data_IF_498142549257
#
_entry.id   IF_498142549257
#
_cell.length_a   1.000
_cell.length_b   1.000
_cell.length_c   1.000
_cell.angle_alpha   90.00
_cell.angle_beta   90.00
_cell.angle_gamma   90.00
#
_symmetry.space_group_name_H-M   'P 1'
#
loop_
_entity.id
_entity.type
_entity.pdbx_description
1 polymer ?
2 non-polymer ?
3 water ?
#
# COMPACT_ATOMS: atom_id res chain seq x y z
N UNK A 1 -18.59 0.57 9.05
CA UNK A 1 -20.07 0.50 9.22
C UNK A 1 -20.67 -0.59 8.37
N UNK A 2 -19.85 -1.25 7.58
CA UNK A 2 -20.28 -2.41 6.82
C UNK A 2 -19.25 -3.50 6.78
N UNK A 3 -19.69 -4.74 6.90
CA UNK A 3 -18.81 -5.89 6.81
C UNK A 3 -18.77 -6.36 5.36
N UNK A 4 -17.58 -6.68 4.86
CA UNK A 4 -17.46 -7.15 3.48
C UNK A 4 -16.95 -8.57 3.46
N UNK A 5 -17.71 -9.45 2.84
CA UNK A 5 -17.28 -10.84 2.68
C UNK A 5 -16.98 -11.08 1.22
N UNK A 6 -15.72 -11.40 0.92
CA UNK A 6 -15.29 -11.70 -0.40
C UNK A 6 -15.12 -13.22 -0.42
N UNK A 7 -15.97 -13.93 -1.17
CA UNK A 7 -16.01 -15.38 -1.14
C UNK A 7 -15.63 -16.03 -2.48
N UNK A 8 -14.47 -16.67 -2.51
CA UNK A 8 -13.95 -17.32 -3.73
C UNK A 8 -14.05 -16.48 -4.97
N UNK A 9 -13.63 -15.23 -4.87
CA UNK A 9 -13.76 -14.32 -5.98
C UNK A 9 -12.62 -14.46 -6.97
N UNK A 10 -13.01 -14.71 -8.21
CA UNK A 10 -12.07 -14.77 -9.30
C UNK A 10 -12.54 -13.82 -10.39
N UNK A 11 -11.63 -13.30 -11.17
CA UNK A 11 -12.01 -12.46 -12.29
C UNK A 11 -11.02 -12.73 -13.41
N UNK A 12 -11.58 -13.00 -14.59
CA UNK A 12 -10.76 -13.24 -15.75
C UNK A 12 -11.11 -12.22 -16.83
N UNK A 13 -10.17 -12.05 -17.73
CA UNK A 13 -10.27 -11.24 -18.93
C UNK A 13 -9.78 -12.08 -20.11
N UNK A 14 -9.92 -11.53 -21.30
CA UNK A 14 -9.42 -12.17 -22.52
C UNK A 14 -9.90 -13.62 -22.62
N UNK A 15 -11.17 -13.82 -22.28
CA UNK A 15 -11.88 -15.10 -22.42
C UNK A 15 -11.27 -16.18 -21.53
N UNK A 16 -10.59 -15.74 -20.48
CA UNK A 16 -9.98 -16.64 -19.54
C UNK A 16 -8.46 -16.67 -19.55
N UNK A 17 -7.87 -16.11 -20.60
CA UNK A 17 -6.43 -16.19 -20.73
C UNK A 17 -5.72 -15.41 -19.64
N UNK A 18 -6.31 -14.31 -19.21
CA UNK A 18 -5.77 -13.48 -18.12
C UNK A 18 -6.58 -13.65 -16.84
N UNK A 19 -5.94 -14.13 -15.78
CA UNK A 19 -6.64 -14.33 -14.52
C UNK A 19 -6.23 -13.22 -13.56
N UNK A 20 -7.07 -12.20 -13.45
CA UNK A 20 -6.73 -11.03 -12.65
C UNK A 20 -6.81 -11.30 -11.18
N UNK A 21 -7.80 -12.05 -10.78
CA UNK A 21 -7.99 -12.47 -9.41
C UNK A 21 -8.29 -13.94 -9.38
N UNK A 22 -7.69 -14.66 -8.44
CA UNK A 22 -7.83 -16.12 -8.38
C UNK A 22 -8.24 -16.62 -7.00
N UNK A 23 -9.54 -16.86 -6.84
CA UNK A 23 -10.13 -17.39 -5.61
C UNK A 23 -9.73 -16.62 -4.34
N UNK A 24 -9.99 -15.34 -4.39
CA UNK A 24 -9.70 -14.44 -3.30
C UNK A 24 -10.76 -14.56 -2.22
N UNK A 25 -10.34 -14.72 -0.97
CA UNK A 25 -11.19 -14.81 0.18
C UNK A 25 -10.72 -13.88 1.29
N UNK A 26 -11.56 -12.93 1.66
CA UNK A 26 -11.28 -12.02 2.75
C UNK A 26 -12.57 -11.66 3.46
N UNK A 27 -12.54 -11.53 4.77
CA UNK A 27 -13.68 -11.03 5.49
C UNK A 27 -13.21 -9.75 6.18
N UNK A 28 -13.71 -8.59 5.72
CA UNK A 28 -13.36 -7.26 6.24
C UNK A 28 -14.38 -6.81 7.24
N UNK A 29 -13.95 -6.48 8.43
CA UNK A 29 -14.91 -6.18 9.49
C UNK A 29 -15.45 -4.77 9.39
N UNK A 30 -16.62 -4.56 9.99
CA UNK A 30 -17.28 -3.27 9.96
C UNK A 30 -16.34 -2.29 10.62
N UNK A 31 -16.05 -1.19 9.93
CA UNK A 31 -15.18 -0.15 10.42
C UNK A 31 -13.69 -0.40 10.32
N UNK A 32 -13.32 -1.51 9.69
CA UNK A 32 -11.91 -1.86 9.59
C UNK A 32 -11.24 -1.03 8.52
N UNK A 33 -9.96 -0.71 8.70
CA UNK A 33 -9.15 -0.07 7.67
C UNK A 33 -8.29 -1.16 7.05
N UNK A 34 -8.58 -1.52 5.83
CA UNK A 34 -7.91 -2.65 5.18
C UNK A 34 -7.18 -2.15 3.97
N UNK A 35 -5.97 -2.62 3.76
CA UNK A 35 -5.26 -2.22 2.59
C UNK A 35 -4.86 -3.38 1.71
N UNK A 36 -4.60 -3.10 0.42
CA UNK A 36 -4.06 -4.12 -0.48
C UNK A 36 -2.83 -3.57 -1.15
N UNK A 37 -1.76 -4.36 -1.15
CA UNK A 37 -0.55 -4.02 -1.87
C UNK A 37 -0.27 -5.11 -2.89
N UNK A 38 0.56 -4.87 -3.92
CA UNK A 38 0.88 -5.92 -4.87
C UNK A 38 1.50 -5.33 -6.14
N UNK A 39 2.15 -6.15 -6.96
CA UNK A 39 2.82 -5.65 -8.15
C UNK A 39 1.87 -5.16 -9.25
N UNK A 40 0.61 -5.60 -9.24
CA UNK A 40 -0.30 -5.35 -10.35
C UNK A 40 -1.30 -4.22 -10.07
N UNK A 41 -1.01 -3.03 -10.58
CA UNK A 41 -1.98 -1.96 -10.38
C UNK A 41 -3.34 -2.39 -10.94
N UNK A 42 -3.30 -3.04 -12.10
CA UNK A 42 -4.55 -3.41 -12.78
C UNK A 42 -5.42 -4.36 -11.97
N UNK A 43 -4.80 -5.41 -11.44
CA UNK A 43 -5.44 -6.39 -10.57
C UNK A 43 -5.98 -5.84 -9.26
N UNK A 44 -5.17 -5.01 -8.59
CA UNK A 44 -5.69 -4.27 -7.44
C UNK A 44 -6.84 -3.42 -7.86
N UNK A 45 -6.78 -2.77 -9.02
CA UNK A 45 -7.86 -1.91 -9.45
C UNK A 45 -9.07 -2.77 -9.77
N UNK A 46 -8.80 -3.95 -10.31
CA UNK A 46 -9.88 -4.88 -10.61
C UNK A 46 -10.62 -5.22 -9.32
N UNK A 47 -9.84 -5.54 -8.30
CA UNK A 47 -10.42 -5.87 -7.00
C UNK A 47 -11.27 -4.69 -6.49
N UNK A 48 -10.73 -3.48 -6.57
CA UNK A 48 -11.48 -2.29 -6.07
C UNK A 48 -12.74 -2.02 -6.90
N UNK A 49 -12.66 -2.26 -8.21
CA UNK A 49 -13.84 -2.04 -9.05
C UNK A 49 -14.93 -3.06 -8.74
N UNK A 50 -14.51 -4.28 -8.40
CA UNK A 50 -15.50 -5.27 -7.95
C UNK A 50 -16.19 -4.89 -6.64
N UNK A 51 -15.41 -4.42 -5.68
CA UNK A 51 -15.99 -3.94 -4.42
C UNK A 51 -16.91 -2.75 -4.68
N UNK A 52 -16.54 -1.86 -5.58
CA UNK A 52 -17.40 -0.71 -5.90
C UNK A 52 -18.68 -1.07 -6.63
N UNK A 53 -18.64 -2.15 -7.39
CA UNK A 53 -19.75 -2.55 -8.20
C UNK A 53 -19.66 -2.06 -9.64
N UNK A 54 -18.49 -1.58 -10.02
CA UNK A 54 -18.18 -1.15 -11.39
C UNK A 54 -17.83 -2.34 -12.29
N UNK A 55 -17.50 -3.46 -11.65
CA UNK A 55 -17.25 -4.72 -12.30
C UNK A 55 -17.79 -5.81 -11.38
N UNK A 56 -17.85 -7.04 -11.86
CA UNK A 56 -18.32 -8.18 -11.07
C UNK A 56 -17.36 -9.35 -11.10
N UNK A 57 -17.43 -10.23 -10.11
CA UNK A 57 -16.60 -11.43 -10.12
C UNK A 57 -17.00 -12.32 -11.30
N UNK A 58 -16.03 -12.95 -11.94
CA UNK A 58 -16.38 -13.97 -12.94
C UNK A 58 -17.01 -15.15 -12.25
N UNK A 59 -16.40 -15.59 -11.14
CA UNK A 59 -16.92 -16.61 -10.27
C UNK A 59 -16.72 -16.16 -8.83
N UNK A 60 -17.58 -16.65 -7.93
CA UNK A 60 -17.54 -16.23 -6.53
C UNK A 60 -18.64 -15.21 -6.20
N UNK A 61 -18.65 -14.84 -4.95
CA UNK A 61 -19.69 -13.98 -4.42
C UNK A 61 -19.12 -12.87 -3.54
N UNK A 62 -19.86 -11.79 -3.48
CA UNK A 62 -19.50 -10.60 -2.70
C UNK A 62 -20.72 -10.20 -1.87
N UNK A 63 -20.54 -10.07 -0.55
CA UNK A 63 -21.58 -9.65 0.38
C UNK A 63 -21.18 -8.40 1.15
N UNK A 64 -22.16 -7.49 1.31
CA UNK A 64 -22.05 -6.33 2.18
C UNK A 64 -23.04 -6.63 3.33
N UNK A 65 -22.53 -6.77 4.54
CA UNK A 65 -23.29 -7.35 5.64
C UNK A 65 -23.83 -8.71 5.15
N UNK A 66 -25.11 -8.94 5.22
CA UNK A 66 -25.61 -10.25 4.79
C UNK A 66 -26.17 -10.17 3.32
N UNK A 67 -25.97 -9.01 2.68
CA UNK A 67 -26.53 -8.73 1.35
C UNK A 67 -25.61 -9.18 0.21
N UNK A 68 -26.14 -10.05 -0.63
CA UNK A 68 -25.40 -10.49 -1.79
C UNK A 68 -25.44 -9.41 -2.84
N UNK A 69 -24.29 -8.80 -3.11
CA UNK A 69 -24.26 -7.69 -4.08
C UNK A 69 -23.78 -8.06 -5.52
N UNK A 70 -23.04 -9.17 -5.65
CA UNK A 70 -22.58 -9.64 -6.96
C UNK A 70 -22.27 -11.10 -6.82
N UNK A 71 -22.45 -11.86 -7.90
CA UNK A 71 -22.29 -13.29 -7.86
C UNK A 71 -22.14 -13.88 -9.26
N UNK A 72 -21.03 -14.57 -9.48
CA UNK A 72 -20.89 -15.37 -10.67
C UNK A 72 -21.32 -14.66 -11.97
N UNK A 73 -20.74 -13.50 -12.21
CA UNK A 73 -20.96 -12.81 -13.46
C UNK A 73 -22.14 -11.87 -13.46
N UNK A 74 -22.84 -11.82 -12.34
CA UNK A 74 -24.01 -10.96 -12.22
C UNK A 74 -23.90 -9.84 -11.18
N UNK A 75 -24.28 -8.63 -11.59
CA UNK A 75 -24.35 -7.46 -10.71
C UNK A 75 -25.75 -7.49 -10.11
N UNK A 76 -25.82 -7.69 -8.81
CA UNK A 76 -27.11 -7.80 -8.13
C UNK A 76 -27.54 -6.47 -7.50
N UNK A 77 -26.60 -5.80 -6.83
CA UNK A 77 -26.78 -4.48 -6.25
C UNK A 77 -25.77 -3.56 -6.88
N UNK A 78 -26.25 -2.62 -7.66
CA UNK A 78 -25.42 -1.63 -8.35
C UNK A 78 -24.70 -0.63 -7.43
N UNK A 79 -23.68 0.05 -7.93
CA UNK A 79 -22.85 0.95 -7.12
C UNK A 79 -23.66 1.94 -6.30
N UNK A 80 -24.65 2.55 -6.94
CA UNK A 80 -25.43 3.61 -6.30
C UNK A 80 -26.24 3.15 -5.10
N UNK A 81 -26.48 1.84 -4.99
CA UNK A 81 -27.21 1.25 -3.87
C UNK A 81 -26.32 0.59 -2.79
N UNK A 82 -24.98 0.74 -2.91
CA UNK A 82 -24.07 0.08 -1.96
C UNK A 82 -23.48 0.92 -0.79
N UNK A 83 -23.82 2.17 -0.74
CA UNK A 83 -23.37 3.10 0.30
C UNK A 83 -21.87 3.23 0.33
N UNK A 84 -21.32 3.51 -0.85
CA UNK A 84 -19.90 3.67 -1.05
C UNK A 84 -19.53 5.07 -1.50
N UNK A 85 -18.38 5.54 -1.04
CA UNK A 85 -17.72 6.74 -1.54
C UNK A 85 -16.39 6.33 -2.17
N UNK A 86 -16.09 6.84 -3.36
CA UNK A 86 -14.87 6.51 -4.07
C UNK A 86 -13.94 7.68 -4.26
N UNK A 87 -12.66 7.50 -3.93
CA UNK A 87 -11.59 8.47 -4.26
C UNK A 87 -10.62 7.66 -5.07
N UNK A 88 -10.67 7.86 -6.36
CA UNK A 88 -9.88 7.05 -7.28
C UNK A 88 -9.03 8.01 -8.08
N UNK A 89 -7.76 7.66 -8.26
CA UNK A 89 -6.89 8.49 -9.06
C UNK A 89 -7.50 8.70 -10.45
N UNK A 90 -8.23 7.71 -10.95
CA UNK A 90 -8.87 7.71 -12.29
C UNK A 90 -10.21 8.44 -12.42
N UNK A 91 -10.82 8.81 -11.28
CA UNK A 91 -12.09 9.55 -11.28
C UNK A 91 -11.81 11.01 -10.93
N UNK A 92 -11.55 11.82 -11.94
CA UNK A 92 -11.16 13.19 -11.67
C UNK A 92 -12.36 14.07 -11.33
N UNK A 93 -12.08 15.27 -10.84
CA UNK A 93 -13.14 16.26 -10.73
C UNK A 93 -13.58 16.69 -12.13
N UNK A 94 -14.86 17.04 -12.33
CA UNK A 94 -15.31 17.54 -13.59
C UNK A 94 -14.83 18.98 -13.75
N UNK A 95 -14.05 19.20 -14.78
CA UNK A 95 -13.36 20.47 -14.96
C UNK A 95 -14.22 21.68 -15.13
N UNK A 96 -15.42 21.50 -15.67
CA UNK A 96 -16.29 22.63 -15.92
C UNK A 96 -17.48 22.68 -14.98
N UNK A 97 -17.33 22.05 -13.84
CA UNK A 97 -18.28 22.25 -12.74
C UNK A 97 -17.47 22.89 -11.63
N UNK A 98 -18.10 23.81 -10.91
CA UNK A 98 -17.40 24.33 -9.75
C UNK A 98 -17.24 23.28 -8.67
N UNK A 99 -16.46 23.61 -7.65
CA UNK A 99 -16.36 22.72 -6.53
C UNK A 99 -17.73 22.34 -5.96
N UNK A 100 -18.59 23.35 -5.76
CA UNK A 100 -19.91 23.08 -5.28
C UNK A 100 -20.61 22.08 -6.15
N UNK A 101 -20.62 22.36 -7.44
CA UNK A 101 -21.29 21.49 -8.39
C UNK A 101 -20.72 20.08 -8.37
N UNK A 102 -19.40 19.97 -8.25
CA UNK A 102 -18.77 18.65 -8.17
C UNK A 102 -19.21 17.87 -6.94
N UNK A 103 -19.31 18.52 -5.79
CA UNK A 103 -19.72 17.85 -4.61
C UNK A 103 -21.23 17.56 -4.60
N UNK A 104 -22.01 18.43 -5.24
CA UNK A 104 -23.48 18.23 -5.28
C UNK A 104 -23.90 17.12 -6.27
N UNK A 105 -23.04 16.83 -7.25
CA UNK A 105 -23.37 15.95 -8.36
C UNK A 105 -23.99 14.62 -7.90
N UNK A 106 -23.39 13.93 -6.93
CA UNK A 106 -23.98 12.66 -6.50
C UNK A 106 -25.35 12.77 -5.89
N UNK A 107 -25.77 13.96 -5.52
CA UNK A 107 -27.05 14.18 -4.86
C UNK A 107 -28.18 14.45 -5.85
N UNK A 108 -27.81 14.54 -7.12
CA UNK A 108 -28.77 14.96 -8.17
C UNK A 108 -30.10 14.22 -8.15
N UNK A 109 -30.02 12.91 -7.95
CA UNK A 109 -31.21 12.05 -7.99
C UNK A 109 -31.55 11.36 -6.67
N UNK A 110 -31.17 11.99 -5.56
CA UNK A 110 -31.47 11.50 -4.23
C UNK A 110 -32.71 12.09 -3.59
N UNK A 111 -33.64 12.63 -4.38
CA UNK A 111 -34.87 13.21 -3.89
C UNK A 111 -34.73 14.28 -2.81
N UNK A 112 -33.70 15.12 -2.97
CA UNK A 112 -33.48 16.24 -2.09
C UNK A 112 -33.85 17.51 -2.79
N UNK A 113 -34.41 18.48 -2.05
CA UNK A 113 -34.66 19.79 -2.56
C UNK A 113 -33.36 20.60 -2.73
N UNK A 114 -33.50 21.74 -3.38
CA UNK A 114 -32.36 22.60 -3.66
C UNK A 114 -31.72 23.01 -2.34
N UNK A 115 -32.55 23.39 -1.35
CA UNK A 115 -31.99 23.82 -0.07
C UNK A 115 -31.32 22.66 0.66
N UNK A 116 -31.90 21.47 0.57
CA UNK A 116 -31.33 20.30 1.21
C UNK A 116 -29.96 19.96 0.65
N UNK A 117 -29.85 20.01 -0.70
CA UNK A 117 -28.57 19.79 -1.34
C UNK A 117 -27.54 20.85 -0.88
N UNK A 118 -27.94 22.12 -0.92
CA UNK A 118 -27.02 23.19 -0.55
C UNK A 118 -26.52 22.99 0.91
N UNK A 119 -27.46 22.74 1.81
CA UNK A 119 -27.09 22.52 3.21
C UNK A 119 -26.10 21.36 3.36
N UNK A 120 -26.34 20.24 2.69
CA UNK A 120 -25.45 19.09 2.79
C UNK A 120 -24.07 19.37 2.22
N UNK A 121 -24.02 19.98 1.05
CA UNK A 121 -22.76 20.32 0.43
C UNK A 121 -21.96 21.28 1.32
N UNK A 122 -22.62 22.32 1.83
CA UNK A 122 -21.94 23.34 2.65
C UNK A 122 -21.42 22.68 3.94
N UNK A 123 -22.19 21.74 4.49
CA UNK A 123 -21.81 21.09 5.75
C UNK A 123 -20.55 20.27 5.56
N UNK A 124 -20.53 19.46 4.49
CA UNK A 124 -19.36 18.69 4.22
C UNK A 124 -18.16 19.58 3.88
N UNK A 125 -18.39 20.63 3.11
CA UNK A 125 -17.28 21.47 2.74
C UNK A 125 -16.71 22.16 3.97
N UNK A 126 -17.57 22.55 4.90
CA UNK A 126 -17.04 23.18 6.14
C UNK A 126 -16.16 22.21 6.89
N UNK A 127 -16.62 20.97 7.02
CA UNK A 127 -15.88 19.97 7.79
C UNK A 127 -14.52 19.73 7.14
N UNK A 128 -14.48 19.76 5.79
CA UNK A 128 -13.23 19.53 5.09
C UNK A 128 -12.46 20.80 4.76
N UNK A 129 -12.92 21.94 5.29
CA UNK A 129 -12.25 23.22 5.13
C UNK A 129 -12.04 23.67 3.69
N UNK A 130 -13.06 23.49 2.87
CA UNK A 130 -13.06 24.01 1.50
C UNK A 130 -14.31 24.80 1.21
N UNK A 131 -15.02 25.18 2.26
CA UNK A 131 -16.23 25.97 2.07
C UNK A 131 -15.96 27.31 1.36
N UNK A 132 -14.78 27.87 1.57
CA UNK A 132 -14.40 29.19 1.04
C UNK A 132 -13.96 29.15 -0.43
N UNK A 133 -13.83 27.94 -1.01
CA UNK A 133 -13.47 27.84 -2.43
C UNK A 133 -14.55 27.10 -3.21
N UNK A 134 -15.77 27.04 -2.69
CA UNK A 134 -16.83 26.34 -3.39
C UNK A 134 -17.13 26.88 -4.78
N UNK A 135 -16.94 28.19 -5.01
CA UNK A 135 -17.20 28.73 -6.33
C UNK A 135 -16.08 28.58 -7.38
N UNK A 136 -14.95 28.04 -6.98
CA UNK A 136 -13.83 27.83 -7.89
C UNK A 136 -14.00 26.59 -8.77
N UNK A 137 -13.54 26.68 -10.00
CA UNK A 137 -13.40 25.49 -10.82
C UNK A 137 -12.17 24.75 -10.33
N UNK A 138 -12.11 23.47 -10.59
CA UNK A 138 -10.95 22.69 -10.15
C UNK A 138 -9.56 23.19 -10.52
N UNK A 139 -9.40 23.78 -11.71
CA UNK A 139 -8.12 24.28 -12.11
C UNK A 139 -7.59 25.41 -11.20
N UNK A 140 -8.51 26.12 -10.55
CA UNK A 140 -8.15 27.24 -9.70
C UNK A 140 -7.95 26.82 -8.23
N UNK A 141 -8.07 25.53 -7.97
CA UNK A 141 -7.83 24.97 -6.65
C UNK A 141 -6.40 24.49 -6.51
N UNK A 142 -5.83 24.62 -5.31
CA UNK A 142 -4.56 23.97 -5.05
C UNK A 142 -4.70 22.43 -5.04
N UNK A 143 -3.58 21.73 -5.01
CA UNK A 143 -3.62 20.28 -4.93
C UNK A 143 -4.37 19.72 -3.75
N UNK A 144 -4.12 20.31 -2.59
CA UNK A 144 -4.75 19.92 -1.36
C UNK A 144 -6.22 20.18 -1.40
N UNK A 145 -6.59 21.32 -1.97
CA UNK A 145 -8.01 21.63 -2.11
C UNK A 145 -8.73 20.68 -3.07
N UNK A 146 -8.05 20.31 -4.16
CA UNK A 146 -8.63 19.36 -5.10
C UNK A 146 -8.87 18.04 -4.38
N UNK A 147 -7.87 17.63 -3.57
CA UNK A 147 -8.00 16.40 -2.80
C UNK A 147 -9.21 16.45 -1.87
N UNK A 148 -9.39 17.58 -1.23
CA UNK A 148 -10.47 17.76 -0.30
C UNK A 148 -11.84 17.77 -1.04
N UNK A 149 -11.90 18.38 -2.20
CA UNK A 149 -13.14 18.40 -2.96
C UNK A 149 -13.52 16.98 -3.40
N UNK A 150 -12.51 16.22 -3.85
CA UNK A 150 -12.74 14.83 -4.23
C UNK A 150 -13.21 14.02 -3.03
N UNK A 151 -12.62 14.22 -1.85
CA UNK A 151 -13.12 13.51 -0.68
C UNK A 151 -14.54 13.96 -0.28
N UNK A 152 -14.84 15.24 -0.40
CA UNK A 152 -16.17 15.72 -0.11
C UNK A 152 -17.17 15.08 -1.05
N UNK A 153 -16.84 15.00 -2.32
CA UNK A 153 -17.74 14.35 -3.27
C UNK A 153 -18.01 12.88 -2.87
N UNK A 154 -16.96 12.20 -2.40
CA UNK A 154 -17.11 10.82 -1.93
C UNK A 154 -17.91 10.69 -0.66
N UNK A 155 -17.96 11.74 0.15
CA UNK A 155 -18.63 11.67 1.45
C UNK A 155 -20.02 12.27 1.52
N UNK A 156 -20.45 12.87 0.41
CA UNK A 156 -21.65 13.67 0.44
C UNK A 156 -22.93 12.87 0.70
N UNK A 157 -22.97 11.61 0.28
CA UNK A 157 -24.14 10.76 0.55
C UNK A 157 -24.04 9.94 1.82
N UNK A 158 -23.07 10.26 2.68
CA UNK A 158 -22.92 9.54 3.96
C UNK A 158 -22.76 8.01 3.74
N UNK A 159 -21.66 7.64 3.15
CA UNK A 159 -21.40 6.24 2.86
C UNK A 159 -20.99 5.45 4.08
N UNK A 160 -21.09 4.13 3.95
CA UNK A 160 -20.69 3.13 4.96
C UNK A 160 -19.28 2.59 4.68
N UNK A 161 -18.81 2.78 3.45
CA UNK A 161 -17.57 2.23 2.91
C UNK A 161 -16.86 3.30 2.07
N UNK A 162 -15.59 3.56 2.35
CA UNK A 162 -14.80 4.53 1.58
C UNK A 162 -13.73 3.71 0.89
N UNK A 163 -13.68 3.86 -0.42
CA UNK A 163 -12.77 3.11 -1.27
C UNK A 163 -11.74 4.07 -1.88
N UNK A 164 -10.45 3.81 -1.66
CA UNK A 164 -9.39 4.69 -2.12
C UNK A 164 -8.45 3.92 -3.05
N UNK A 165 -8.32 4.37 -4.29
CA UNK A 165 -7.40 3.71 -5.24
C UNK A 165 -6.35 4.72 -5.67
N UNK A 166 -5.11 4.54 -5.19
CA UNK A 166 -4.01 5.48 -5.42
C UNK A 166 -4.45 6.89 -5.12
N UNK A 167 -5.03 7.12 -3.94
CA UNK A 167 -5.71 8.39 -3.67
C UNK A 167 -4.80 9.59 -3.51
N UNK A 168 -3.50 9.40 -3.29
CA UNK A 168 -2.60 10.54 -3.05
C UNK A 168 -1.60 10.74 -4.17
N UNK A 169 -1.79 9.99 -5.24
CA UNK A 169 -0.81 9.97 -6.32
C UNK A 169 -0.73 11.20 -7.17
N UNK A 170 -1.71 12.08 -7.07
CA UNK A 170 -1.67 13.35 -7.79
C UNK A 170 -0.93 14.42 -7.01
N UNK A 171 -0.70 14.18 -5.72
CA UNK A 171 -0.04 15.15 -4.86
C UNK A 171 1.47 15.09 -4.87
N UNK A 172 2.07 16.26 -4.67
CA UNK A 172 3.50 16.33 -4.47
C UNK A 172 3.84 15.48 -3.24
N UNK A 173 5.00 14.82 -3.30
CA UNK A 173 5.38 13.92 -2.24
C UNK A 173 5.27 14.61 -0.89
N UNK A 174 5.61 15.88 -0.86
CA UNK A 174 5.65 16.63 0.41
C UNK A 174 4.28 16.86 1.05
N UNK A 175 3.23 16.75 0.26
CA UNK A 175 1.85 16.97 0.73
C UNK A 175 1.17 15.65 1.10
N UNK A 176 1.80 14.52 0.83
CA UNK A 176 1.10 13.24 1.06
C UNK A 176 0.92 12.89 2.52
N UNK A 177 1.80 13.34 3.39
CA UNK A 177 1.62 12.97 4.79
C UNK A 177 0.37 13.67 5.32
N UNK A 178 0.16 14.89 4.87
CA UNK A 178 -1.00 15.66 5.29
C UNK A 178 -2.31 15.04 4.75
N UNK A 179 -2.29 14.60 3.50
CA UNK A 179 -3.42 13.92 2.93
C UNK A 179 -3.73 12.59 3.63
N UNK A 180 -2.69 11.85 3.97
CA UNK A 180 -2.91 10.57 4.66
C UNK A 180 -3.55 10.85 6.02
N UNK A 181 -3.10 11.91 6.70
CA UNK A 181 -3.62 12.27 8.00
C UNK A 181 -5.07 12.68 7.92
N UNK A 182 -5.44 13.40 6.86
CA UNK A 182 -6.84 13.81 6.67
C UNK A 182 -7.71 12.56 6.53
N UNK A 183 -7.31 11.61 5.70
CA UNK A 183 -8.10 10.39 5.52
C UNK A 183 -8.26 9.66 6.85
N UNK A 184 -7.20 9.64 7.64
CA UNK A 184 -7.24 8.97 8.93
C UNK A 184 -8.31 9.61 9.84
N UNK A 185 -8.28 10.95 9.87
CA UNK A 185 -9.22 11.76 10.64
C UNK A 185 -10.66 11.52 10.21
N UNK A 186 -10.91 11.56 8.90
CA UNK A 186 -12.24 11.31 8.37
C UNK A 186 -12.75 9.91 8.75
N UNK A 187 -11.92 8.90 8.54
CA UNK A 187 -12.32 7.55 8.90
C UNK A 187 -12.68 7.41 10.38
N UNK A 188 -11.90 8.02 11.25
CA UNK A 188 -12.13 7.93 12.70
C UNK A 188 -13.42 8.63 13.02
N UNK A 189 -13.66 9.74 12.36
CA UNK A 189 -14.84 10.52 12.65
C UNK A 189 -16.14 9.82 12.22
N UNK A 190 -16.08 9.17 11.07
CA UNK A 190 -17.27 8.57 10.47
C UNK A 190 -17.43 7.11 10.79
N UNK A 191 -16.33 6.45 11.14
CA UNK A 191 -16.34 5.04 11.50
C UNK A 191 -16.57 4.11 10.32
N UNK A 192 -16.35 4.62 9.13
CA UNK A 192 -16.54 3.87 7.89
C UNK A 192 -15.56 2.74 7.72
N UNK A 193 -16.01 1.67 7.11
CA UNK A 193 -15.07 0.69 6.61
C UNK A 193 -14.26 1.39 5.56
N UNK A 194 -12.98 1.06 5.45
CA UNK A 194 -12.13 1.76 4.49
C UNK A 194 -11.25 0.76 3.80
N UNK A 195 -11.21 0.79 2.47
CA UNK A 195 -10.31 -0.08 1.72
C UNK A 195 -9.41 0.83 0.89
N UNK A 196 -8.11 0.61 0.99
CA UNK A 196 -7.15 1.41 0.23
C UNK A 196 -6.21 0.49 -0.55
N UNK A 197 -6.04 0.78 -1.84
CA UNK A 197 -5.08 0.06 -2.67
C UNK A 197 -4.05 1.02 -3.14
N UNK A 198 -2.79 0.57 -3.13
CA UNK A 198 -1.69 1.45 -3.49
C UNK A 198 -0.43 0.64 -3.78
N UNK A 199 0.41 1.25 -4.59
CA UNK A 199 1.74 0.69 -4.84
C UNK A 199 2.70 1.12 -3.75
N UNK A 200 2.31 2.11 -2.96
CA UNK A 200 3.24 2.69 -2.00
C UNK A 200 2.92 2.19 -0.61
N UNK A 201 3.85 1.48 0.01
CA UNK A 201 3.62 1.01 1.37
C UNK A 201 3.37 2.14 2.37
N UNK A 202 3.90 3.35 2.16
CA UNK A 202 3.66 4.43 3.13
C UNK A 202 2.19 4.73 3.32
N UNK A 203 1.43 4.54 2.25
CA UNK A 203 -0.02 4.73 2.33
C UNK A 203 -0.63 3.65 3.23
N UNK A 204 -0.19 2.40 3.05
CA UNK A 204 -0.73 1.32 3.86
C UNK A 204 -0.34 1.46 5.34
N UNK A 205 0.92 1.79 5.63
CA UNK A 205 1.34 2.02 7.01
C UNK A 205 0.60 3.17 7.69
N UNK A 206 0.31 4.21 6.93
CA UNK A 206 -0.35 5.36 7.50
C UNK A 206 -1.80 5.10 7.79
N UNK A 207 -2.45 4.27 6.98
CA UNK A 207 -3.89 4.16 7.08
C UNK A 207 -4.44 2.81 7.45
N UNK A 208 -3.79 1.72 7.05
CA UNK A 208 -4.40 0.41 7.22
C UNK A 208 -4.05 -0.28 8.53
N UNK A 209 -5.01 -0.98 9.11
CA UNK A 209 -4.66 -1.81 10.25
C UNK A 209 -4.41 -3.28 9.92
N UNK A 210 -4.88 -3.72 8.75
CA UNK A 210 -4.63 -5.04 8.24
C UNK A 210 -4.42 -4.88 6.73
N UNK A 211 -3.51 -5.66 6.16
CA UNK A 211 -3.20 -5.56 4.74
C UNK A 211 -3.10 -6.92 4.13
N UNK A 212 -3.57 -7.02 2.90
CA UNK A 212 -3.37 -8.20 2.11
C UNK A 212 -2.45 -7.89 0.96
N UNK A 213 -1.65 -8.87 0.58
CA UNK A 213 -0.73 -8.71 -0.52
C UNK A 213 -1.16 -9.63 -1.68
N UNK A 214 -1.35 -9.01 -2.85
CA UNK A 214 -1.81 -9.71 -4.06
C UNK A 214 -0.64 -9.92 -5.02
N UNK A 215 -0.38 -11.18 -5.38
CA UNK A 215 0.69 -11.52 -6.31
C UNK A 215 0.07 -12.52 -7.29
N UNK A 216 0.13 -12.13 -8.56
CA UNK A 216 -0.41 -12.96 -9.63
C UNK A 216 -1.88 -13.30 -9.40
N UNK A 217 -2.61 -12.34 -8.86
CA UNK A 217 -4.04 -12.55 -8.63
C UNK A 217 -4.39 -13.31 -7.37
N UNK A 218 -3.38 -13.72 -6.60
CA UNK A 218 -3.63 -14.46 -5.40
C UNK A 218 -3.27 -13.65 -4.15
N UNK A 219 -4.06 -13.76 -3.12
CA UNK A 219 -3.77 -13.13 -1.82
C UNK A 219 -2.78 -14.07 -1.12
N UNK A 220 -1.53 -13.66 -1.03
CA UNK A 220 -0.47 -14.55 -0.56
C UNK A 220 -0.19 -14.42 0.93
N UNK A 221 -0.59 -13.32 1.53
CA UNK A 221 -0.40 -13.08 2.96
C UNK A 221 -1.33 -11.98 3.40
N UNK A 222 -1.86 -12.06 4.61
CA UNK A 222 -2.74 -11.08 5.15
C UNK A 222 -2.34 -10.92 6.60
N UNK A 223 -2.23 -9.69 7.05
CA UNK A 223 -1.91 -9.42 8.43
C UNK A 223 -1.71 -7.97 8.72
N UNK A 224 -1.29 -7.70 9.95
CA UNK A 224 -0.95 -6.34 10.31
C UNK A 224 0.25 -5.91 9.51
N UNK A 225 0.31 -4.65 9.07
CA UNK A 225 1.47 -4.19 8.31
C UNK A 225 2.85 -4.50 8.92
N UNK A 226 3.01 -4.28 10.21
CA UNK A 226 4.27 -4.51 10.86
C UNK A 226 4.62 -5.99 10.87
N UNK A 227 3.60 -6.84 10.88
CA UNK A 227 3.85 -8.27 10.85
C UNK A 227 4.32 -8.71 9.46
N UNK A 228 3.70 -8.23 8.40
CA UNK A 228 4.22 -8.50 7.06
C UNK A 228 5.63 -7.95 6.89
N UNK A 229 5.89 -6.78 7.48
CA UNK A 229 7.17 -6.16 7.32
C UNK A 229 8.28 -6.99 7.94
N UNK A 230 8.05 -7.49 9.13
CA UNK A 230 9.06 -8.30 9.82
C UNK A 230 9.00 -9.80 9.56
N UNK A 231 7.83 -10.33 9.20
CA UNK A 231 7.67 -11.76 8.96
C UNK A 231 6.97 -12.03 7.61
N UNK A 232 7.59 -11.56 6.56
CA UNK A 232 7.04 -11.81 5.22
C UNK A 232 7.13 -13.28 4.83
N UNK A 233 6.14 -13.75 4.09
CA UNK A 233 6.10 -15.16 3.70
C UNK A 233 7.11 -15.51 2.59
N UNK A 234 7.52 -14.50 1.86
CA UNK A 234 8.44 -14.64 0.74
C UNK A 234 9.24 -13.39 0.52
N UNK A 235 10.33 -13.47 -0.25
CA UNK A 235 11.09 -12.29 -0.50
C UNK A 235 10.31 -11.30 -1.34
N UNK A 236 9.41 -11.79 -2.19
CA UNK A 236 8.58 -10.91 -2.96
C UNK A 236 7.67 -10.07 -2.04
N UNK A 237 7.03 -10.69 -1.06
CA UNK A 237 6.20 -9.91 -0.13
C UNK A 237 7.10 -8.94 0.65
N UNK A 238 8.28 -9.41 1.06
CA UNK A 238 9.18 -8.58 1.83
C UNK A 238 9.47 -7.27 1.13
N UNK A 239 9.70 -7.36 -0.19
CA UNK A 239 10.02 -6.18 -0.97
C UNK A 239 8.83 -5.30 -1.33
N UNK A 240 7.65 -5.85 -1.33
CA UNK A 240 6.47 -5.03 -1.63
C UNK A 240 6.11 -4.14 -0.45
N UNK A 241 6.45 -4.58 0.77
CA UNK A 241 6.06 -3.81 1.97
C UNK A 241 7.13 -2.86 2.41
N UNK A 242 8.30 -2.94 1.76
CA UNK A 242 9.38 -2.01 2.07
C UNK A 242 10.68 -2.37 1.42
N UNK A 243 11.65 -1.46 1.47
CA UNK A 243 12.96 -1.75 0.90
C UNK A 243 13.61 -2.91 1.62
N UNK A 244 14.26 -3.70 0.80
CA UNK A 244 15.03 -4.82 1.29
C UNK A 244 16.16 -5.25 0.36
N UNK A 245 17.28 -5.65 0.98
CA UNK A 245 18.36 -6.23 0.20
C UNK A 245 18.08 -7.71 0.04
N UNK A 246 18.23 -8.23 -1.19
CA UNK A 246 18.00 -9.63 -1.54
C UNK A 246 19.34 -10.21 -2.00
N UNK A 247 19.80 -11.22 -1.28
CA UNK A 247 21.07 -11.88 -1.59
C UNK A 247 20.90 -13.37 -1.66
N UNK A 248 21.68 -13.98 -2.51
CA UNK A 248 21.64 -15.43 -2.63
C UNK A 248 22.95 -16.07 -2.18
N UNK A 249 22.88 -17.14 -1.40
CA UNK A 249 24.12 -17.79 -0.98
C UNK A 249 24.02 -19.27 -0.76
N UNK A 250 25.14 -19.89 -0.39
CA UNK A 250 25.20 -21.30 -0.14
C UNK A 250 24.96 -21.62 1.33
N UNK A 251 24.09 -22.60 1.57
CA UNK A 251 23.86 -23.10 2.92
C UNK A 251 25.04 -23.97 3.40
N UNK A 252 25.66 -23.59 4.52
CA UNK A 252 26.74 -24.38 5.15
C UNK A 252 26.44 -24.56 6.63
N UNK A 253 27.24 -25.43 7.25
CA UNK A 253 27.10 -25.72 8.66
C UNK A 253 27.33 -24.47 9.46
N UNK A 254 28.04 -23.52 8.86
CA UNK A 254 28.44 -22.29 9.55
C UNK A 254 27.55 -21.12 9.23
N UNK A 255 26.61 -21.34 8.31
CA UNK A 255 25.68 -20.27 7.94
C UNK A 255 25.55 -20.17 6.43
N UNK A 256 24.84 -19.16 5.97
CA UNK A 256 24.68 -18.92 4.55
C UNK A 256 25.83 -18.04 4.10
N UNK A 257 26.63 -18.56 3.19
CA UNK A 257 27.82 -17.90 2.73
C UNK A 257 27.64 -17.18 1.39
N UNK A 258 27.99 -15.90 1.40
CA UNK A 258 27.91 -15.04 0.23
C UNK A 258 29.24 -14.30 0.16
N UNK A 259 30.21 -14.87 -0.54
CA UNK A 259 31.55 -14.29 -0.58
C UNK A 259 32.13 -14.22 0.84
N UNK A 260 32.58 -13.04 1.19
CA UNK A 260 33.15 -12.80 2.50
C UNK A 260 32.10 -12.62 3.55
N UNK A 261 30.82 -12.72 3.20
CA UNK A 261 29.81 -12.61 4.23
C UNK A 261 29.26 -13.98 4.61
N UNK A 262 28.91 -14.14 5.89
CA UNK A 262 28.30 -15.37 6.34
C UNK A 262 27.22 -15.02 7.36
N UNK A 263 25.98 -15.40 7.05
CA UNK A 263 24.81 -15.09 7.90
C UNK A 263 24.43 -16.31 8.72
N UNK A 264 24.24 -16.16 10.03
CA UNK A 264 24.03 -17.28 10.95
C UNK A 264 22.59 -17.78 10.95
N UNK A 265 22.17 -18.24 9.79
CA UNK A 265 20.84 -18.80 9.58
C UNK A 265 20.98 -19.98 8.61
N UNK A 266 19.94 -20.79 8.51
CA UNK A 266 19.96 -21.95 7.63
C UNK A 266 18.54 -22.26 7.15
N UNK A 267 18.47 -23.00 6.03
CA UNK A 267 17.25 -23.60 5.55
C UNK A 267 17.63 -24.97 5.00
N UNK A 268 16.64 -25.78 4.68
CA UNK A 268 16.87 -27.16 4.25
C UNK A 268 17.42 -27.36 2.83
N UNK A 269 17.33 -26.35 2.00
CA UNK A 269 17.81 -26.37 0.62
C UNK A 269 19.32 -26.10 0.47
N UNK A 270 19.86 -26.31 -0.73
CA UNK A 270 21.29 -26.17 -0.92
C UNK A 270 21.68 -24.71 -0.91
N UNK A 271 20.76 -23.88 -1.38
CA UNK A 271 20.98 -22.45 -1.44
C UNK A 271 19.84 -21.71 -0.78
N UNK A 272 20.11 -20.46 -0.46
CA UNK A 272 19.15 -19.65 0.27
C UNK A 272 19.15 -18.24 -0.21
N UNK A 273 18.00 -17.61 -0.02
CA UNK A 273 17.86 -16.17 -0.27
C UNK A 273 17.82 -15.52 1.07
N UNK A 274 18.71 -14.54 1.25
CA UNK A 274 18.76 -13.75 2.46
C UNK A 274 18.10 -12.43 2.19
N UNK A 275 17.23 -11.99 3.10
CA UNK A 275 16.70 -10.66 3.04
C UNK A 275 17.13 -9.90 4.27
N UNK A 276 17.69 -8.72 4.06
CA UNK A 276 18.07 -7.85 5.16
C UNK A 276 17.74 -6.42 4.76
N UNK A 277 16.88 -5.76 5.53
CA UNK A 277 16.49 -4.42 5.20
C UNK A 277 17.59 -3.42 5.50
N UNK A 278 17.63 -2.32 4.77
CA UNK A 278 18.71 -1.36 4.99
C UNK A 278 18.89 -0.87 6.42
N UNK A 279 17.82 -0.66 7.18
CA UNK A 279 17.92 -0.20 8.56
C UNK A 279 18.59 -1.23 9.49
N UNK A 280 18.68 -2.46 9.01
CA UNK A 280 19.19 -3.56 9.78
C UNK A 280 20.61 -3.91 9.40
N UNK A 281 21.27 -2.98 8.71
CA UNK A 281 22.66 -3.13 8.31
C UNK A 281 23.42 -1.93 8.85
N UNK A 282 24.66 -2.15 9.35
CA UNK A 282 25.52 -1.06 9.79
C UNK A 282 26.93 -1.39 9.30
N UNK A 283 27.65 -0.38 8.86
CA UNK A 283 29.00 -0.51 8.39
C UNK A 283 30.02 0.19 9.29
N UNK A 284 31.22 -0.37 9.37
CA UNK A 284 32.31 0.29 10.09
C UNK A 284 33.68 -0.08 9.52
N UNK A 285 34.72 0.62 9.92
CA UNK A 285 36.02 0.27 9.44
C UNK A 285 36.74 -0.62 10.41
N UNK A 286 36.32 -0.61 11.66
CA UNK A 286 36.87 -1.49 12.72
C UNK A 286 35.71 -1.99 13.56
N UNK A 287 35.96 -2.87 14.50
CA UNK A 287 34.85 -3.40 15.24
C UNK A 287 34.20 -2.32 16.11
N UNK A 288 32.91 -2.43 16.25
CA UNK A 288 32.16 -1.51 17.12
C UNK A 288 31.95 -2.10 18.49
N UNK A 289 31.49 -1.31 19.43
CA UNK A 289 31.26 -1.84 20.77
C UNK A 289 29.76 -1.77 21.03
N UNK A 290 29.02 -2.74 20.48
CA UNK A 290 27.55 -2.77 20.57
C UNK A 290 26.97 -4.17 20.32
N UNK A 291 26.63 -4.87 21.40
CA UNK A 291 26.16 -6.24 21.29
C UNK A 291 24.78 -6.39 20.63
N UNK A 292 24.16 -5.28 20.25
CA UNK A 292 22.89 -5.39 19.55
C UNK A 292 23.04 -5.56 18.04
N UNK A 293 24.28 -5.59 17.58
CA UNK A 293 24.59 -5.82 16.19
C UNK A 293 25.53 -7.02 16.13
N UNK A 294 25.45 -7.79 15.07
CA UNK A 294 26.41 -8.92 14.92
C UNK A 294 27.19 -8.79 13.63
N UNK A 295 28.46 -9.18 13.68
CA UNK A 295 29.31 -9.16 12.50
C UNK A 295 28.94 -10.30 11.57
N UNK A 296 28.85 -9.99 10.29
CA UNK A 296 28.66 -11.02 9.26
C UNK A 296 29.81 -11.09 8.27
N UNK A 297 30.74 -10.13 8.32
CA UNK A 297 31.94 -10.23 7.51
C UNK A 297 32.40 -8.92 6.94
N UNK A 298 33.25 -9.01 5.91
CA UNK A 298 33.89 -7.85 5.30
C UNK A 298 33.18 -7.53 3.98
N UNK A 299 33.25 -6.30 3.55
CA UNK A 299 32.74 -5.93 2.26
C UNK A 299 33.54 -4.76 1.74
N UNK A 300 33.20 -4.32 0.53
CA UNK A 300 33.87 -3.20 -0.08
C UNK A 300 32.80 -2.22 -0.61
N UNK A 301 32.98 -0.91 -0.38
CA UNK A 301 32.01 0.05 -0.90
C UNK A 301 32.08 0.15 -2.43
N UNK A 302 30.93 -0.04 -3.07
CA UNK A 302 30.82 0.00 -4.51
C UNK A 302 30.42 1.37 -5.01
N UNK A 303 29.38 1.93 -4.42
CA UNK A 303 28.89 3.19 -4.86
C UNK A 303 28.06 3.87 -3.79
N UNK A 304 28.06 5.20 -3.83
CA UNK A 304 27.27 6.01 -2.93
C UNK A 304 26.25 6.85 -3.66
N UNK A 305 25.06 6.91 -3.09
CA UNK A 305 24.03 7.82 -3.52
C UNK A 305 23.66 8.77 -2.40
N UNK A 306 22.88 9.79 -2.73
CA UNK A 306 22.49 10.81 -1.74
C UNK A 306 21.00 11.05 -1.86
N UNK A 307 20.28 10.73 -0.79
CA UNK A 307 18.84 10.92 -0.81
C UNK A 307 18.32 11.20 0.56
N UNK A 308 17.43 12.18 0.67
CA UNK A 308 16.82 12.52 1.94
C UNK A 308 17.82 13.00 2.96
N UNK A 309 18.90 13.61 2.50
CA UNK A 309 19.92 14.11 3.38
C UNK A 309 20.79 13.00 3.93
N UNK A 310 20.62 11.79 3.43
CA UNK A 310 21.42 10.68 3.89
C UNK A 310 22.21 10.07 2.75
N UNK A 311 23.25 9.37 3.11
CA UNK A 311 24.03 8.66 2.13
C UNK A 311 23.56 7.22 2.03
N UNK A 312 23.32 6.81 0.81
CA UNK A 312 22.95 5.45 0.50
C UNK A 312 24.21 4.74 0.03
N UNK A 313 24.75 3.90 0.89
CA UNK A 313 26.04 3.25 0.65
C UNK A 313 25.78 1.83 0.23
N UNK A 314 26.24 1.49 -0.97
CA UNK A 314 26.09 0.16 -1.47
C UNK A 314 27.43 -0.54 -1.36
N UNK A 315 27.43 -1.72 -0.79
CA UNK A 315 28.66 -2.54 -0.72
C UNK A 315 28.44 -3.86 -1.42
N UNK A 316 29.54 -4.55 -1.72
CA UNK A 316 29.44 -5.94 -2.08
C UNK A 316 30.39 -6.68 -1.18
N UNK A 317 30.16 -7.96 -0.97
CA UNK A 317 31.14 -8.78 -0.28
C UNK A 317 32.36 -8.91 -1.18
N UNK A 318 33.50 -9.26 -0.61
CA UNK A 318 34.63 -9.58 -1.46
C UNK A 318 34.28 -10.91 -2.14
N UNK A 319 34.73 -11.09 -3.39
CA UNK A 319 34.45 -12.33 -4.12
C UNK A 319 32.96 -12.59 -4.34
N UNK A 320 32.20 -11.52 -4.56
CA UNK A 320 30.76 -11.61 -4.84
C UNK A 320 30.30 -10.33 -5.53
N UNK A 321 29.29 -10.43 -6.39
CA UNK A 321 28.69 -9.25 -6.97
C UNK A 321 27.37 -8.93 -6.30
N UNK A 322 26.98 -9.70 -5.28
CA UNK A 322 25.74 -9.41 -4.58
C UNK A 322 25.87 -8.05 -3.87
N UNK A 323 24.78 -7.30 -3.81
CA UNK A 323 24.85 -5.97 -3.19
C UNK A 323 24.03 -5.84 -1.95
N UNK A 324 24.50 -4.99 -1.05
CA UNK A 324 23.75 -4.60 0.11
C UNK A 324 23.88 -3.12 0.21
N UNK A 325 22.76 -2.44 0.35
CA UNK A 325 22.83 -1.01 0.61
C UNK A 325 22.18 -0.68 1.97
N UNK A 326 22.64 0.43 2.51
CA UNK A 326 22.17 0.94 3.77
C UNK A 326 22.27 2.48 3.72
N UNK A 327 21.67 3.15 4.71
CA UNK A 327 21.69 4.62 4.76
C UNK A 327 22.47 5.10 5.95
N UNK A 328 23.17 6.21 5.77
CA UNK A 328 23.99 6.70 6.86
C UNK A 328 24.18 8.19 6.84
N UNK A 329 24.54 8.75 7.99
CA UNK A 329 24.79 10.16 8.11
C UNK A 329 26.11 10.60 7.47
N UNK A 330 27.11 9.71 7.47
CA UNK A 330 28.42 10.05 6.88
C UNK A 330 28.74 9.01 5.82
N UNK A 331 29.50 9.41 4.83
CA UNK A 331 29.87 8.49 3.79
C UNK A 331 31.07 7.67 4.21
N UNK A 332 31.22 6.54 3.53
CA UNK A 332 32.43 5.74 3.50
C UNK A 332 32.69 5.65 2.00
N UNK A 333 33.82 6.16 1.57
CA UNK A 333 34.05 6.33 0.17
C UNK A 333 34.24 5.06 -0.65
N UNK A 334 33.96 5.15 -1.97
CA UNK A 334 34.03 3.99 -2.84
C UNK A 334 35.39 3.30 -2.78
N UNK A 335 35.38 1.96 -2.74
CA UNK A 335 36.61 1.19 -2.68
C UNK A 335 37.09 0.84 -1.29
N UNK A 336 36.49 1.47 -0.29
CA UNK A 336 36.91 1.23 1.08
C UNK A 336 36.47 -0.14 1.54
N UNK A 337 37.34 -0.81 2.29
CA UNK A 337 36.93 -2.09 2.90
C UNK A 337 36.27 -1.77 4.22
N UNK A 338 35.17 -2.44 4.48
CA UNK A 338 34.39 -2.20 5.68
C UNK A 338 33.99 -3.52 6.32
N UNK A 339 33.64 -3.44 7.60
CA UNK A 339 32.99 -4.55 8.30
C UNK A 339 31.49 -4.31 8.21
N UNK A 340 30.77 -5.40 8.10
CA UNK A 340 29.33 -5.42 7.88
C UNK A 340 28.68 -6.10 9.07
N UNK A 341 27.83 -5.34 9.72
CA UNK A 341 27.03 -5.79 10.86
C UNK A 341 25.56 -5.82 10.46
N UNK A 342 24.82 -6.74 11.06
CA UNK A 342 23.36 -6.75 10.91
C UNK A 342 22.65 -7.00 12.24
N UNK A 343 21.33 -6.71 12.25
CA UNK A 343 20.51 -7.09 13.37
C UNK A 343 20.16 -8.58 13.20
N UNK A 344 20.66 -9.41 14.11
CA UNK A 344 20.45 -10.86 13.99
C UNK A 344 19.02 -11.28 13.85
N UNK A 345 18.16 -10.70 14.67
CA UNK A 345 16.77 -11.12 14.65
C UNK A 345 15.99 -10.62 13.47
N UNK A 346 16.63 -9.83 12.61
CA UNK A 346 15.97 -9.27 11.46
C UNK A 346 16.39 -9.90 10.16
N UNK A 347 17.27 -10.90 10.22
CA UNK A 347 17.65 -11.62 9.03
C UNK A 347 16.50 -12.50 8.58
N UNK A 348 16.06 -12.33 7.34
CA UNK A 348 15.02 -13.16 6.73
C UNK A 348 15.71 -14.13 5.82
N UNK A 349 15.29 -15.37 5.88
CA UNK A 349 15.86 -16.38 5.00
C UNK A 349 14.76 -17.24 4.38
N UNK A 350 14.96 -17.59 3.14
CA UNK A 350 14.02 -18.38 2.34
C UNK A 350 14.77 -19.41 1.53
N UNK A 351 14.15 -20.54 1.26
CA UNK A 351 14.74 -21.56 0.39
C UNK A 351 14.79 -21.00 -1.02
N UNK A 352 15.86 -21.30 -1.74
CA UNK A 352 15.92 -20.91 -3.14
C UNK A 352 15.40 -22.10 -3.98
X LIG B 1 0.87 -14.94 -25.73
X LIG C 1 -18.34 14.37 6.26
X LIG D 1 4.60 -14.86 -2.89
X LIG E 1 -5.06 17.12 1.81
X LIG F 1 32.93 8.34 -3.22
X LIG G 1 -17.44 18.85 -17.13
X LIG H 1 -21.06 28.24 -4.45
X LIG I 1 -1.63 -11.57 -22.98
X LIG J 1 11.07 -16.47 -1.53
X LIG K 1 -8.30 11.18 0.06
X LIG L 1 -12.30 15.39 9.17
X LIG M 1 -20.85 -4.80 -14.25
X LIG N 1 1.47 -9.92 -10.36
X LIG O 1 -18.45 8.81 -5.05
X LIG P 1 11.07 -20.76 2.49
X LIG Q 1 40.82 5.95 8.79
X LIG R 1 -13.23 5.32 -12.56
X LIG S 1 22.47 6.35 10.47
X LIG T 1 -25.65 21.82 -8.53
X LIG U 1 -28.30 10.85 0.26
X LIG V 1 -25.81 -3.01 -0.23
X LIG W 1 -7.24 -16.17 -0.49
X LIG X 1 0.29 19.31 -4.55
X LIG Y 1 -23.27 -8.94 8.85
X LIG Z 1 -13.78 -12.21 -20.78
X LIG AA 1 -9.72 -11.82 -26.59
X LIG BA 1 -28.57 22.17 -6.79
X LIG CA 1 25.46 -24.99 -4.02
#
# INVERSE_FOLDING_TARGET
MVRIIVKNVSKVFKKGKVVALDNVNINIENGERFGILGPSGAGKTTFMRIIAGLDVPSTGELYFDDRLVASNGKLIVPPEDRKIGMVFQTWALYPNLTAFENIAFPLTNMKMSKEEIRKRVEEVAKILDIHHVLNHFPRELSGGQQQRVALARALVKDPSLLLLDEPFSNLDARMRDSARALVKEVQSRLGVTLLVVSHDPADIFAIADRVGVLVKGKLVQVGKPEDLYDNPVSIQVASLIGEINELEGKVTNEGVVIGSLRFPVSVSSDRAIIGIRPEDVKLSKDVIKDDSWILVGKGKVKVIGYQGGLFRITITPLDSEEEIFTYSDHPIHSGEEVLVYVRKDKIKVFEKN
IOD I
IOD I
IOD I
IOD I
IOD I
IOD I
IOD I
IOD I
IOD I
IOD I
IOD I
IOD I
IOD I
IOD I
IOD I
IOD I
IOD I
IOD I
IOD I
IOD I
IOD I
IOD I
IOD I
IOD I
IOD I
IOD I
IOD I
IOD I
#
